data_IF_312323677984
#
_entry.id   IF_312323677984
#
_cell.length_a   1.000
_cell.length_b   1.000
_cell.length_c   1.000
_cell.angle_alpha   90.00
_cell.angle_beta   90.00
_cell.angle_gamma   90.00
#
_symmetry.space_group_name_H-M   'P 1'
#
loop_
_entity.id
_entity.type
_entity.pdbx_description
1 polymer ?
#
# COMPACT_ATOMS: atom_id res chain seq x y z
N UNK A 1 -12.59 -13.23 -9.98
CA UNK A 1 -11.52 -12.38 -9.59
C UNK A 1 -10.46 -12.95 -10.06
N UNK A 2 -9.39 -11.87 -10.99
CA UNK A 2 -8.20 -12.88 -11.58
C UNK A 2 -7.45 -12.46 -10.62
N UNK A 3 -6.25 -13.36 -10.30
CA UNK A 3 -5.45 -13.75 -9.42
C UNK A 3 -4.71 -12.88 -9.49
N UNK A 4 -3.92 -12.04 -10.36
CA UNK A 4 -3.27 -10.51 -10.31
C UNK A 4 -4.50 -9.66 -9.89
N UNK A 5 -5.46 -9.74 -10.15
CA UNK A 5 -6.40 -8.47 -9.53
C UNK A 5 -6.50 -8.75 -8.37
N UNK A 6 -6.49 -10.17 -7.86
CA UNK A 6 -6.38 -10.40 -5.85
C UNK A 6 -4.91 -9.59 -5.85
N UNK A 7 -3.92 -10.26 -6.02
CA UNK A 7 -2.87 -9.96 -5.79
C UNK A 7 -2.35 -7.74 -5.58
N UNK A 8 -3.30 -7.21 -6.07
CA UNK A 8 -2.98 -6.06 -6.20
C UNK A 8 -4.04 -5.48 -5.39
N UNK A 9 -5.29 -5.61 -4.78
CA UNK A 9 -6.12 -5.76 -4.00
C UNK A 9 -5.35 -5.96 -2.17
N UNK A 10 -4.95 -7.06 -2.42
CA UNK A 10 -4.36 -7.43 -1.46
C UNK A 10 -2.96 -6.29 -0.99
N UNK A 11 -2.14 -6.18 -1.81
CA UNK A 11 -1.02 -5.14 -1.41
C UNK A 11 -1.51 -3.92 -0.76
N UNK A 12 -2.67 -3.71 -1.66
CA UNK A 12 -3.12 -2.14 -1.03
C UNK A 12 -3.80 -2.23 -0.16
N UNK A 13 -4.55 -3.23 0.52
CA UNK A 13 -4.81 -3.39 1.66
C UNK A 13 -3.69 -3.57 2.38
N UNK A 14 -2.73 -3.62 2.29
CA UNK A 14 -1.54 -3.79 3.53
C UNK A 14 -0.53 -2.35 3.97
N UNK A 15 -1.27 -1.92 2.20
CA UNK A 15 -0.07 -0.39 1.69
C UNK A 15 -1.50 0.60 2.57
N UNK A 16 -2.69 0.41 2.86
CA UNK A 16 -3.65 1.30 3.54
C UNK A 16 -3.23 1.65 4.93
N UNK A 17 -2.65 0.28 5.54
CA UNK A 17 -2.38 0.02 6.76
C UNK A 17 -1.04 0.67 7.26
N UNK A 18 -0.39 0.89 6.47
CA UNK A 18 1.33 1.40 6.20
C UNK A 18 2.09 0.42 6.46
N UNK A 19 1.72 -1.16 6.14
CA UNK A 19 2.70 -2.41 5.57
C UNK A 19 3.43 -1.58 4.40
N UNK A 20 4.69 -2.39 4.96
CA UNK A 20 6.45 -1.66 4.16
C UNK A 20 6.63 -2.58 3.09
N UNK A 21 7.88 -2.10 2.10
CA UNK A 21 8.50 -3.42 1.59
C UNK A 21 7.38 -3.97 0.84
N UNK A 22 6.26 -4.19 0.31
CA UNK A 22 5.16 -4.36 -0.29
C UNK A 22 5.90 -4.85 -1.57
N UNK A 23 5.70 -6.45 -2.10
CA UNK A 23 6.15 -6.62 -3.29
C UNK A 23 4.98 -7.97 -3.41
N UNK A 24 4.83 -8.10 -5.28
CA UNK A 24 4.35 -8.72 -5.78
C UNK A 24 5.41 -9.42 -6.67
N UNK A 25 5.04 -10.97 -6.82
CA UNK A 25 6.00 -11.70 -7.39
C UNK A 25 5.14 -12.84 -7.57
N UNK A 26 5.16 -12.93 -9.15
CA UNK A 26 4.28 -13.65 -10.01
C UNK A 26 5.53 -14.75 -10.31
N UNK A 27 4.81 -15.91 -9.36
CA UNK A 27 5.78 -17.03 -9.22
C UNK A 27 4.77 -18.28 -10.09
N UNK A 28 3.62 -18.40 -11.10
CA UNK A 28 3.29 -19.85 -11.66
C UNK A 28 3.80 -20.45 -12.62
N UNK A 29 4.96 -19.50 -12.54
CA UNK A 29 5.84 -19.85 -13.83
C UNK A 29 7.14 -21.01 -13.33
N UNK A 30 7.38 -20.55 -11.95
CA UNK A 30 8.29 -21.23 -11.21
C UNK A 30 7.59 -22.59 -10.14
N UNK A 31 6.50 -22.38 -9.59
CA UNK A 31 5.68 -23.06 -8.57
C UNK A 31 4.39 -23.89 -9.14
N UNK A 32 3.70 -24.69 -8.86
CA UNK A 32 2.26 -25.13 -8.92
C UNK A 32 1.43 -24.85 -7.91
N UNK A 33 2.35 -24.53 -7.01
CA UNK A 33 1.25 -23.75 -5.53
C UNK A 33 -0.02 -22.84 -5.40
N UNK A 34 0.23 -21.69 -6.22
CA UNK A 34 -0.12 -20.19 -6.32
C UNK A 34 0.46 -19.60 -7.78
N UNK A 35 -0.29 -18.61 -8.16
CA UNK A 35 -0.07 -17.43 -8.91
C UNK A 35 1.10 -16.76 -8.68
N UNK A 36 0.94 -15.60 -7.54
CA UNK A 36 1.28 -14.64 -6.93
C UNK A 36 1.59 -14.99 -5.52
N UNK A 37 2.94 -14.10 -5.00
CA UNK A 37 2.89 -13.61 -3.62
C UNK A 37 2.89 -12.67 -3.37
N UNK A 38 2.26 -12.61 -2.26
CA UNK A 38 2.58 -10.57 -1.93
C UNK A 38 3.17 -10.74 -0.82
N UNK A 39 4.29 -9.97 -0.72
CA UNK A 39 4.80 -9.99 0.60
C UNK A 39 4.99 -8.34 0.95
N UNK A 40 4.84 -8.30 2.55
CA UNK A 40 4.84 -7.10 3.14
C UNK A 40 5.32 -7.60 4.76
N UNK A 41 5.93 -6.18 4.75
CA UNK A 41 6.55 -6.04 6.19
C UNK A 41 5.65 -5.28 7.37
N UNK A 42 5.42 -5.69 8.26
CA UNK A 42 5.16 -4.13 9.70
C UNK A 42 6.07 -4.40 10.84
N UNK A 43 5.86 -3.33 11.44
CA UNK A 43 6.66 -2.55 12.49
C UNK A 43 7.32 -3.29 13.58
N UNK A 44 6.14 -4.24 13.64
CA UNK A 44 5.96 -5.24 15.10
C UNK A 44 5.02 -6.26 15.29
N UNK A 45 4.76 -7.11 15.96
CA UNK A 45 4.24 -8.25 15.64
C UNK A 45 2.71 -8.06 15.80
N UNK A 46 2.23 -6.76 16.29
CA UNK A 46 1.00 -6.04 16.60
C UNK A 46 0.75 -5.66 15.57
N UNK A 47 1.49 -4.68 14.71
CA UNK A 47 1.30 -4.75 13.22
C UNK A 47 1.13 -5.85 12.03
N UNK A 48 2.08 -6.37 12.43
CA UNK A 48 2.06 -7.81 11.60
C UNK A 48 0.60 -8.42 11.24
N UNK A 49 -0.07 -8.86 12.84
CA UNK A 49 -1.60 -9.02 12.91
C UNK A 49 -2.65 -8.49 12.44
N UNK A 50 -3.04 -7.27 12.56
CA UNK A 50 -3.57 -5.74 12.00
C UNK A 50 -3.37 -5.83 10.67
N UNK A 51 -2.25 -6.55 9.89
CA UNK A 51 -1.69 -6.23 8.69
C UNK A 51 -2.64 -7.32 7.72
N UNK A 52 -2.41 -8.53 8.22
CA UNK A 52 -2.71 -9.57 8.00
C UNK A 52 -4.60 -9.72 8.56
N UNK A 53 -5.04 -9.43 9.35
CA UNK A 53 -6.27 -9.25 9.62
C UNK A 53 -7.02 -7.88 8.72
N UNK A 54 -6.50 -7.41 8.67
CA UNK A 54 -6.91 -6.34 7.12
C UNK A 54 -6.85 -6.97 5.50
N UNK A 55 -5.61 -7.01 5.25
CA UNK A 55 -5.68 -8.02 3.95
C UNK A 55 -7.15 -9.59 4.00
N UNK A 56 -7.10 -9.89 5.24
CA UNK A 56 -8.80 -10.93 4.90
C UNK A 56 -9.65 -10.41 5.30
N UNK A 57 -10.01 -8.89 6.11
CA UNK A 57 -11.21 -8.54 6.01
C UNK A 57 -11.77 -7.65 4.63
N UNK A 58 -10.48 -7.12 4.39
CA UNK A 58 -10.89 -6.26 2.52
C UNK A 58 -11.49 -7.47 1.76
N UNK A 59 -10.81 -8.70 1.46
CA UNK A 59 -11.15 -9.33 1.06
C UNK A 59 -12.46 -10.68 1.24
N UNK A 60 -12.70 -10.78 2.14
CA UNK A 60 -14.04 -10.87 2.86
C UNK A 60 -14.90 -10.21 2.36
N UNK A 61 -15.13 -8.96 2.58
CA UNK A 61 -15.82 -8.25 1.66
C UNK A 61 -16.16 -8.30 0.14
N UNK A 62 -15.42 -8.89 -0.39
CA UNK A 62 -15.17 -8.94 -2.03
C UNK A 62 -16.05 -10.52 -2.08
N UNK A 63 -16.35 -11.10 -0.77
CA UNK A 63 -16.51 -12.68 -1.19
C UNK A 63 -15.79 -13.33 -1.08
N UNK A 64 -14.29 -13.15 -1.01
CA UNK A 64 -13.66 -14.19 -1.19
C UNK A 64 -12.60 -14.63 0.53
N UNK A 65 -12.95 -15.92 0.98
CA UNK A 65 -12.21 -16.02 1.68
C UNK A 65 -11.02 -16.39 2.07
N UNK A 66 -10.29 -16.53 3.03
CA UNK A 66 -8.90 -17.57 3.42
C UNK A 66 -9.16 -18.61 3.29
N UNK A 67 -8.41 -19.38 2.55
CA UNK A 67 -8.56 -21.20 2.85
C UNK A 67 -7.81 -21.54 3.80
N UNK A 68 -6.70 -20.84 4.38
CA UNK A 68 -5.70 -21.59 5.46
C UNK A 68 -4.67 -20.22 5.95
N UNK A 69 -4.53 -20.09 7.25
CA UNK A 69 -4.37 -18.96 7.69
C UNK A 69 -3.04 -19.73 8.81
N UNK A 70 -1.91 -19.20 8.59
CA UNK A 70 -0.80 -19.98 9.67
C UNK A 70 0.19 -18.94 10.18
N UNK A 71 0.77 -18.93 11.51
CA UNK A 71 1.48 -18.23 12.34
C UNK A 71 0.93 -16.65 13.31
N UNK A 72 -0.35 -16.98 12.74
CA UNK A 72 -1.10 -15.77 13.52
C UNK A 72 -0.43 -15.62 15.33
N UNK A 73 -0.87 -17.44 15.94
CA UNK A 73 -0.38 -17.04 17.20
C UNK A 73 0.77 -16.63 17.97
N UNK A 74 1.75 -15.71 17.10
CA UNK A 74 3.07 -14.89 17.33
C UNK A 74 3.33 -13.97 16.63
N UNK A 75 2.37 -13.84 15.67
CA UNK A 75 2.81 -12.79 14.42
C UNK A 75 4.15 -12.05 14.31
N UNK A 76 4.96 -13.17 14.15
CA UNK A 76 5.99 -12.96 13.85
C UNK A 76 6.29 -12.72 11.88
N UNK A 77 5.18 -14.38 11.56
CA UNK A 77 5.23 -14.15 9.98
C UNK A 77 3.58 -14.76 10.20
N UNK A 78 2.73 -14.64 9.44
CA UNK A 78 1.89 -14.81 9.19
C UNK A 78 1.89 -14.85 7.72
N UNK A 79 1.11 -16.30 7.26
CA UNK A 79 0.77 -16.79 6.09
C UNK A 79 -1.02 -16.65 5.43
N UNK A 80 -1.28 -16.32 5.13
CA UNK A 80 -2.88 -16.17 3.83
C UNK A 80 -2.72 -16.91 2.95
N UNK A 81 -3.51 -17.90 2.91
CA UNK A 81 -3.85 -18.45 1.73
C UNK A 81 -4.42 -18.35 1.09
N UNK A 82 -4.79 -18.08 -0.25
CA UNK A 82 -6.09 -17.20 -0.70
C UNK A 82 -5.78 -18.63 -2.19
N UNK A 83 -5.39 -19.53 -2.07
CA UNK A 83 -5.29 -20.72 -3.34
C UNK A 83 -4.66 -19.82 -4.08
N UNK A 84 -4.87 -18.50 -5.25
CA UNK A 84 -4.40 -18.40 -6.48
C UNK A 84 -3.14 -17.29 -5.63
N UNK A 85 -3.35 -16.66 -4.75
CA UNK A 85 -2.40 -15.72 -4.20
C UNK A 85 -2.34 -15.91 -3.06
N UNK A 86 -0.77 -15.77 -2.53
CA UNK A 86 -0.48 -16.31 -0.92
C UNK A 86 0.47 -14.95 -0.59
N UNK A 87 -0.11 -14.37 0.77
CA UNK A 87 0.11 -13.39 1.51
C UNK A 87 1.26 -14.01 2.53
N UNK A 88 2.38 -12.98 2.67
CA UNK A 88 3.51 -13.25 3.73
C UNK A 88 3.58 -11.87 4.26
N UNK A 89 2.79 -11.85 5.34
CA UNK A 89 3.09 -10.66 6.73
C UNK A 89 4.03 -11.16 7.01
N UNK A 90 5.68 -9.88 7.48
CA UNK A 90 6.57 -10.27 8.33
C UNK A 90 6.91 -9.30 9.16
N UNK A 91 7.19 -9.57 10.51
CA UNK A 91 8.18 -8.41 11.42
C UNK A 91 9.66 -8.52 10.58
N UNK A 92 10.30 -7.21 10.62
CA UNK A 92 11.46 -7.10 9.85
C UNK A 92 12.65 -7.92 10.01
N UNK A 93 12.84 -8.46 11.41
CA UNK A 93 13.65 -9.44 11.92
C UNK A 93 13.84 -10.93 11.03
N UNK A 94 12.01 -11.07 10.80
CA UNK A 94 11.39 -12.27 10.14
C UNK A 94 11.59 -12.07 8.61
N UNK A 95 11.69 -11.01 8.31
CA UNK A 95 11.59 -10.52 6.83
C UNK A 95 13.03 -10.91 5.96
N UNK A 96 14.01 -10.15 6.75
CA UNK A 96 15.85 -10.75 6.80
C UNK A 96 16.16 -11.90 6.95
N UNK A 97 15.59 -12.95 7.80
CA UNK A 97 15.88 -14.22 8.16
C UNK A 97 15.49 -14.95 6.94
N UNK A 98 14.23 -14.36 6.48
CA UNK A 98 13.70 -15.54 5.32
C UNK A 98 14.11 -15.58 4.08
N UNK A 99 13.98 -14.14 4.17
CA UNK A 99 14.43 -13.31 2.55
C UNK A 99 13.93 -13.83 1.28
N UNK A 100 12.53 -13.93 0.99
CA UNK A 100 11.96 -14.79 0.12
C UNK A 100 11.97 -13.79 -0.72
N UNK A 101 12.87 -13.10 -1.25
CA UNK A 101 12.58 -11.90 -2.21
C UNK A 101 13.89 -12.50 -2.76
N UNK A 102 14.92 -13.40 -2.18
CA UNK A 102 16.21 -13.82 -2.65
C UNK A 102 15.83 -15.61 -3.10
N UNK A 103 14.79 -15.95 -2.41
CA UNK A 103 14.79 -17.60 -2.60
C UNK A 103 13.88 -17.92 -3.78
N UNK A 104 13.37 -16.60 -4.30
CA UNK A 104 12.40 -16.30 -5.34
C UNK A 104 12.45 -14.88 -6.47
N UNK A 105 13.74 -15.10 -6.50
CA UNK A 105 14.65 -13.94 -7.10
C UNK A 105 14.13 -14.18 -8.77
N UNK A 106 13.96 -15.38 -9.22
CA UNK A 106 13.63 -15.44 -10.73
C UNK A 106 12.10 -15.20 -10.62
N UNK A 107 11.38 -14.94 -10.01
CA UNK A 107 9.90 -14.20 -9.92
C UNK A 107 10.11 -13.25 -10.50
N UNK A 108 9.14 -13.01 -11.87
CA UNK A 108 8.83 -11.09 -12.22
C UNK A 108 7.92 -11.11 -11.27
N UNK A 109 8.11 -10.13 -10.62
CA UNK A 109 8.19 -8.65 -9.61
C UNK A 109 7.03 -7.95 -10.62
N UNK A 110 5.85 -7.82 -10.24
CA UNK A 110 4.72 -6.68 -10.78
C UNK A 110 5.31 -5.64 -10.14
N UNK A 111 5.62 -4.40 -10.98
CA UNK A 111 6.32 -3.12 -11.07
C UNK A 111 4.85 -2.23 -9.45
N UNK A 112 5.58 -1.51 -8.95
CA UNK A 112 4.78 -1.02 -7.97
C UNK A 112 3.71 0.26 -8.27
N UNK A 113 4.16 0.88 -9.31
CA UNK A 113 3.04 1.43 -10.45
C UNK A 113 1.86 1.22 -11.13
N UNK A 114 1.87 -0.34 -11.44
CA UNK A 114 0.47 -0.92 -11.23
C UNK A 114 -0.33 -1.18 -10.06
N UNK A 115 0.23 -1.09 -9.14
CA UNK A 115 -0.26 -1.13 -7.62
C UNK A 115 -0.63 -0.31 -7.00
N UNK A 116 0.20 0.49 -6.55
CA UNK A 116 0.75 1.58 -5.46
C UNK A 116 -0.24 2.66 -5.84
N UNK A 117 -1.48 3.19 -5.33
CA UNK A 117 -2.41 4.28 -5.64
C UNK A 117 -1.52 5.65 -4.85
N UNK A 118 -0.88 6.25 -5.95
CA UNK A 118 -0.14 7.57 -5.90
C UNK A 118 -1.01 8.41 -5.41
N UNK A 119 -0.76 8.65 -3.93
CA UNK A 119 -1.44 10.42 -3.83
C UNK A 119 -1.32 10.93 -4.71
N UNK A 120 -2.45 11.99 -5.11
CA UNK A 120 -2.75 13.01 -6.30
C UNK A 120 -2.02 14.24 -5.45
N UNK A 121 -0.80 14.44 -5.57
CA UNK A 121 0.08 15.77 -4.74
C UNK A 121 -0.45 16.62 -5.80
N UNK A 122 -1.38 17.60 -5.08
CA UNK A 122 -1.77 18.27 -5.61
C UNK A 122 -0.49 19.54 -5.28
N UNK A 123 0.70 19.75 -5.97
CA UNK A 123 1.38 20.91 -5.79
C UNK A 123 0.72 22.33 -5.68
N UNK A 124 1.01 23.02 -4.88
CA UNK A 124 1.12 24.40 -4.75
C UNK A 124 1.07 24.74 -6.25
N UNK A 125 2.07 24.50 -6.61
CA UNK A 125 2.89 25.46 -8.15
C UNK A 125 1.59 24.88 -8.73
N UNK A 126 1.08 23.58 -9.75
CA UNK A 126 0.13 23.49 -9.97
C UNK A 126 -0.84 23.88 -10.07
N UNK A 127 -1.49 24.11 -8.77
CA UNK A 127 -2.90 24.91 -8.20
C UNK A 127 -2.51 26.37 -8.67
N UNK A 128 -1.42 26.98 -8.30
CA UNK A 128 -1.27 28.21 -8.42
C UNK A 128 -1.03 28.55 -10.00
N UNK A 129 -0.64 27.50 -11.11
CA UNK A 129 -0.40 27.53 -12.48
C UNK A 129 -1.36 27.81 -12.98
N UNK A 130 -2.58 26.59 -12.76
CA UNK A 130 -4.10 26.51 -13.20
C UNK A 130 -4.87 28.26 -13.15
N UNK A 131 -4.74 28.49 -11.61
CA UNK A 131 -5.53 29.53 -11.19
C UNK A 131 -5.02 31.13 -12.28
N UNK A 132 -3.19 30.73 -12.49
CA UNK A 132 -3.13 31.97 -12.97
C UNK A 132 -3.39 31.69 -14.69
N UNK A 133 -3.56 30.87 -15.15
CA UNK A 133 -4.16 30.80 -16.30
C UNK A 133 -5.61 30.90 -16.75
N UNK A 134 -6.45 30.66 -15.78
CA UNK A 134 -8.22 31.07 -15.36
C UNK A 134 -8.51 32.53 -14.71
N UNK A 135 -7.04 33.41 -14.77
CA UNK A 135 -7.45 34.39 -13.80
C UNK A 135 -6.44 35.87 -14.14
N UNK A 136 -6.99 37.30 -14.85
CA UNK A 136 -5.85 38.13 -14.83
C UNK A 136 -4.70 38.18 -13.79
N UNK A 137 -3.27 38.26 -14.38
CA UNK A 137 -2.18 38.81 -13.17
C UNK A 137 -2.23 39.42 -12.26
N UNK A 138 -3.28 40.70 -13.11
CA UNK A 138 -2.57 41.66 -11.95
C UNK A 138 -3.39 41.95 -10.35
N UNK A 139 -4.58 41.21 -10.24
CA UNK A 139 -5.61 41.00 -9.22
C UNK A 139 -4.77 40.04 -8.45
N UNK A 140 -4.14 38.72 -8.74
CA UNK A 140 -4.10 37.59 -7.84
C UNK A 140 -2.65 37.72 -6.80
N UNK A 141 -1.82 38.60 -6.98
CA UNK A 141 -0.44 38.30 -6.26
C UNK A 141 -1.28 38.33 -4.20
N UNK A 142 -1.71 39.00 -4.55
CA UNK A 142 -2.35 39.82 -2.58
C UNK A 142 -2.82 38.72 -2.34
N UNK A 143 -4.30 38.60 -3.35
CA UNK A 143 -5.08 38.00 -2.64
C UNK A 143 -5.00 36.04 -2.27
N UNK A 144 -4.29 35.81 -3.40
CA UNK A 144 -3.57 34.15 -3.87
C UNK A 144 -2.87 33.83 -2.34
N UNK A 145 -2.07 34.89 -1.61
CA UNK A 145 -1.28 34.28 -0.90
C UNK A 145 -1.94 34.54 0.64
N UNK A 146 -2.91 35.13 0.78
CA UNK A 146 -3.69 35.38 2.11
C UNK A 146 -4.46 34.44 1.85
N UNK A 147 -5.32 33.67 1.17
CA UNK A 147 -6.08 32.71 0.87
C UNK A 147 -5.44 31.32 0.93
N UNK A 148 -4.38 30.85 0.00
CA UNK A 148 -3.62 30.04 0.54
C UNK A 148 -2.84 29.38 1.04
N UNK A 149 -2.49 30.56 2.34
CA UNK A 149 -1.93 30.00 3.73
C UNK A 149 -3.05 29.86 4.52
N UNK A 150 -4.26 30.20 4.16
CA UNK A 150 -5.64 29.62 5.07
C UNK A 150 -5.98 28.46 4.87
N UNK A 151 -6.02 28.05 3.63
CA UNK A 151 -6.72 26.72 3.24
C UNK A 151 -5.61 25.94 3.19
N UNK A 152 -4.27 25.88 3.26
CA UNK A 152 -3.01 25.69 4.38
C UNK A 152 -3.45 25.32 5.55
N UNK A 153 -3.41 26.30 6.30
CA UNK A 153 -4.01 26.38 8.02
C UNK A 153 -5.01 25.08 8.23
N UNK A 154 -6.60 25.59 7.30
CA UNK A 154 -6.99 24.77 7.17
C UNK A 154 -6.53 23.02 7.73
N UNK A 155 -5.95 22.87 6.36
CA UNK A 155 -6.04 21.11 6.65
C UNK A 155 -5.10 20.94 6.98
N UNK A 156 -4.24 21.95 7.78
CA UNK A 156 -3.36 21.47 8.59
C UNK A 156 -3.57 21.32 9.90
N UNK A 157 -4.82 21.88 10.29
CA UNK A 157 -5.50 21.68 11.59
C UNK A 157 -5.93 20.49 11.75
N UNK A 158 -7.08 20.04 10.17
CA UNK A 158 -7.78 18.95 10.22
C UNK A 158 -7.05 17.54 10.03
N UNK A 159 -6.32 17.54 9.51
CA UNK A 159 -5.43 16.48 9.59
C UNK A 159 -4.09 15.85 10.64
N UNK A 160 -4.26 17.20 11.45
CA UNK A 160 -3.41 17.28 12.66
C UNK A 160 -1.60 16.93 11.92
N UNK A 161 -1.39 17.47 10.58
CA UNK A 161 0.35 17.89 10.35
C UNK A 161 0.32 19.32 10.67
N UNK A 162 1.13 19.14 11.77
CA UNK A 162 2.12 20.30 11.52
C UNK A 162 2.78 20.87 9.86
N UNK A 163 2.38 22.19 9.18
CA UNK A 163 3.05 22.18 8.26
C UNK A 163 4.81 22.53 8.43
N UNK A 164 5.59 22.56 7.41
CA UNK A 164 6.88 23.53 7.20
C UNK A 164 6.78 24.66 7.10
#
# INVERSE_FOLDING_TARGET
MESKELAIRLARALDAKKGYNIRILHVENLTTVTDYFVIATGNSTTHVGALADEADFQLGRAGVNVLRTEGHDGNRWVLLDYGSVIVHVFTPEAHDFYDLEHLWADAKELPAEEWEEKPEVVNFTDIQLYIYDQCPHEELTIIMRRYMMRIAEHFARKDKCLGL
#
